data_IF_012290279600
#
_entry.id   IF_012290279600
#
_cell.length_a   1.000
_cell.length_b   1.000
_cell.length_c   1.000
_cell.angle_alpha   90.00
_cell.angle_beta   90.00
_cell.angle_gamma   90.00
#
_symmetry.space_group_name_H-M   'P 1'
#
loop_
_entity.id
_entity.type
_entity.pdbx_description
1 polymer ?
#
# COMPACT_ATOMS: atom_id res chain seq x y z
N UNK A 1 15.72 -4.28 12.69
CA UNK A 1 15.68 -3.35 11.40
C UNK A 1 14.04 -4.37 10.92
N UNK A 2 13.13 -3.15 10.69
CA UNK A 2 11.43 -3.91 10.48
C UNK A 2 11.51 -3.47 8.57
N UNK A 3 11.83 -4.68 8.40
CA UNK A 3 12.60 -5.23 6.71
C UNK A 3 10.99 -5.17 6.26
N UNK A 4 10.13 -4.59 5.76
CA UNK A 4 9.20 -4.54 4.62
C UNK A 4 9.34 -5.10 3.42
N UNK A 5 11.15 -4.67 2.84
CA UNK A 5 11.03 -4.38 1.54
C UNK A 5 12.23 -6.29 0.98
N UNK A 6 11.93 -6.41 -0.23
CA UNK A 6 12.91 -7.66 -0.18
C UNK A 6 13.90 -6.98 -0.33
N UNK A 7 15.41 -8.03 0.21
CA UNK A 7 16.70 -7.43 0.08
C UNK A 7 17.16 -7.37 -0.93
N UNK A 8 17.75 -6.11 -1.66
CA UNK A 8 18.59 -6.77 -3.00
C UNK A 8 19.82 -7.21 -3.31
N UNK A 9 20.60 -7.99 -3.74
CA UNK A 9 21.95 -8.92 -3.94
C UNK A 9 22.71 -7.44 -5.07
N UNK A 10 23.63 -7.32 -4.78
CA UNK A 10 24.27 -6.72 -6.05
C UNK A 10 26.33 -6.96 -5.93
N UNK A 11 27.09 -6.44 -6.92
CA UNK A 11 28.50 -6.40 -6.53
C UNK A 11 29.08 -4.94 -6.25
N UNK A 12 29.69 -4.90 -4.91
CA UNK A 12 30.36 -3.57 -5.51
C UNK A 12 31.28 -3.43 -6.68
N UNK A 13 31.94 -2.28 -6.73
CA UNK A 13 32.59 -1.62 -7.84
C UNK A 13 34.09 -2.45 -7.91
N UNK A 14 34.12 -3.17 -6.34
CA UNK A 14 35.20 -3.93 -5.63
C UNK A 14 35.45 -5.28 -5.99
N UNK A 15 33.86 -5.84 -6.68
CA UNK A 15 33.67 -7.00 -6.86
C UNK A 15 33.15 -7.86 -5.35
N UNK A 16 33.17 -7.15 -4.31
CA UNK A 16 32.48 -7.40 -3.05
C UNK A 16 30.82 -7.95 -3.35
N UNK A 17 30.44 -9.06 -2.74
CA UNK A 17 29.13 -9.67 -2.51
C UNK A 17 28.21 -8.56 -1.20
N UNK A 18 27.16 -7.48 -1.99
CA UNK A 18 26.31 -6.89 -1.37
C UNK A 18 24.97 -7.28 -0.91
N UNK A 19 24.43 -6.89 -0.36
CA UNK A 19 23.14 -6.64 0.04
C UNK A 19 22.58 -5.16 0.22
N UNK A 20 21.30 -4.79 -0.43
CA UNK A 20 21.23 -3.27 -0.38
C UNK A 20 19.64 -3.86 0.32
N UNK A 21 19.46 -2.82 1.39
CA UNK A 21 18.19 -3.03 1.94
C UNK A 21 17.04 -1.86 2.17
N UNK A 22 16.53 -1.72 1.53
CA UNK A 22 15.12 -0.53 2.04
C UNK A 22 14.27 -0.41 3.36
N UNK A 23 14.22 0.38 4.29
CA UNK A 23 13.48 0.58 5.48
C UNK A 23 12.80 0.98 5.78
N UNK A 24 11.67 0.77 6.70
CA UNK A 24 10.41 1.60 7.17
C UNK A 24 11.29 2.63 7.87
N UNK A 25 12.21 3.05 8.64
CA UNK A 25 12.76 3.76 8.97
C UNK A 25 13.27 4.98 8.11
N UNK A 26 13.10 4.69 7.12
CA UNK A 26 13.37 5.72 6.09
C UNK A 26 14.50 5.83 5.27
N UNK A 27 15.31 4.85 6.04
CA UNK A 27 16.67 4.89 5.47
C UNK A 27 17.19 3.44 4.16
N UNK A 28 17.87 3.99 3.39
CA UNK A 28 18.59 2.41 2.76
C UNK A 28 19.95 2.62 3.41
N UNK A 29 19.80 0.89 3.58
CA UNK A 29 21.04 0.49 4.24
C UNK A 29 21.93 -0.55 3.01
N UNK A 30 23.46 -0.11 2.94
CA UNK A 30 24.57 -1.47 2.30
C UNK A 30 25.35 -2.05 3.75
N UNK A 31 25.30 -3.31 3.10
CA UNK A 31 25.63 -4.70 4.30
C UNK A 31 26.62 -4.95 3.53
N UNK A 32 27.72 -5.32 3.66
CA UNK A 32 28.64 -6.34 3.21
C UNK A 32 28.24 -8.03 4.05
N UNK A 33 28.00 -8.80 2.60
CA UNK A 33 27.34 -9.89 2.73
C UNK A 33 28.03 -10.99 3.60
N UNK A 34 29.94 -10.62 3.48
CA UNK A 34 30.77 -11.60 4.04
C UNK A 34 30.69 -11.39 5.65
N UNK A 35 30.92 -9.94 5.80
CA UNK A 35 31.53 -9.49 7.27
C UNK A 35 30.56 -9.09 7.79
N UNK A 36 29.36 -8.79 7.18
CA UNK A 36 27.91 -8.40 7.91
C UNK A 36 28.13 -6.84 8.26
N UNK A 37 28.94 -5.94 7.46
CA UNK A 37 29.41 -5.10 8.27
C UNK A 37 28.66 -4.20 7.58
N UNK A 38 27.82 -2.97 8.00
CA UNK A 38 27.14 -1.93 7.25
C UNK A 38 28.23 -0.87 6.71
N UNK A 39 28.23 -0.79 4.92
CA UNK A 39 28.85 0.22 4.70
C UNK A 39 28.35 1.16 4.64
N UNK A 40 27.20 1.43 4.78
CA UNK A 40 26.44 2.86 4.19
C UNK A 40 25.38 2.58 5.03
N UNK A 41 24.62 3.71 5.62
CA UNK A 41 23.03 4.13 5.57
C UNK A 41 22.74 5.63 5.18
N UNK A 42 22.15 5.48 4.77
CA UNK A 42 21.50 6.94 3.94
C UNK A 42 19.93 7.44 3.70
N UNK A 43 19.64 8.06 3.99
CA UNK A 43 18.36 8.61 4.45
C UNK A 43 17.31 8.44 2.32
N UNK A 44 16.58 8.46 2.43
CA UNK A 44 15.81 8.12 1.27
C UNK A 44 14.01 9.01 1.55
N UNK A 45 14.04 9.70 2.53
CA UNK A 45 12.64 10.21 2.60
C UNK A 45 13.12 10.74 3.97
N UNK A 46 12.00 12.26 3.94
CA UNK A 46 12.22 12.96 5.05
C UNK A 46 12.63 11.82 6.57
N UNK A 47 13.73 12.61 7.61
CA UNK A 47 13.84 12.07 8.67
C UNK A 47 13.71 12.94 9.59
N UNK A 48 13.23 12.33 10.65
CA UNK A 48 12.47 13.20 12.19
C UNK A 48 12.22 12.49 12.94
N UNK A 49 13.62 12.14 13.94
CA UNK A 49 13.83 11.10 14.64
C UNK A 49 13.50 11.90 16.16
N UNK A 50 12.37 11.75 16.74
CA UNK A 50 12.72 12.13 18.16
C UNK A 50 13.48 11.75 19.42
N UNK A 51 14.06 12.54 20.39
CA UNK A 51 14.78 12.42 21.42
C UNK A 51 14.06 11.25 22.33
N UNK A 52 12.56 11.35 22.26
CA UNK A 52 11.91 11.02 23.22
C UNK A 52 10.95 9.62 22.97
N UNK A 53 10.76 8.86 23.68
CA UNK A 53 9.42 7.50 23.53
C UNK A 53 8.31 8.37 23.15
N UNK A 54 7.02 7.89 22.80
CA UNK A 54 5.79 8.68 22.22
C UNK A 54 5.29 8.03 23.79
N UNK A 55 4.36 9.39 24.02
CA UNK A 55 4.19 9.97 25.46
C UNK A 55 2.04 10.15 25.12
N UNK A 56 1.58 9.80 25.77
CA UNK A 56 -0.28 10.15 25.70
C UNK A 56 0.19 11.84 25.08
N UNK A 57 0.53 12.97 25.15
CA UNK A 57 0.67 13.78 24.67
C UNK A 57 1.48 14.17 22.91
N UNK A 58 1.61 12.80 22.87
CA UNK A 58 2.34 12.57 21.64
C UNK A 58 3.73 13.03 21.07
N UNK A 59 4.52 12.82 19.70
CA UNK A 59 5.55 13.08 19.20
C UNK A 59 5.68 12.76 17.71
N UNK A 60 5.84 14.13 17.53
CA UNK A 60 6.07 13.47 16.05
C UNK A 60 7.18 13.61 15.54
N UNK A 61 6.92 12.39 14.61
CA UNK A 61 8.21 11.58 13.54
C UNK A 61 8.47 11.06 12.55
N UNK A 62 9.16 11.22 11.59
CA UNK A 62 8.94 10.83 9.77
C UNK A 62 10.21 9.88 10.04
N UNK A 63 9.91 8.55 9.54
CA UNK A 63 8.68 8.54 8.66
C UNK A 63 7.56 8.65 9.39
N UNK A 64 6.25 8.18 9.21
CA UNK A 64 5.24 7.79 9.84
C UNK A 64 5.25 6.66 9.97
N UNK A 65 3.52 6.05 10.54
CA UNK A 65 4.19 4.45 10.88
C UNK A 65 3.28 3.86 9.20
N UNK A 66 3.12 4.42 8.17
CA UNK A 66 3.62 3.32 7.02
C UNK A 66 4.71 3.73 6.60
N UNK A 67 5.53 4.16 7.19
CA UNK A 67 7.10 3.63 6.86
C UNK A 67 7.60 4.55 5.69
N UNK A 68 9.09 4.23 5.33
CA UNK A 68 9.19 5.21 4.43
C UNK A 68 9.91 4.23 3.50
N UNK A 69 10.29 3.45 3.40
CA UNK A 69 10.82 2.00 2.23
C UNK A 69 9.71 0.83 2.60
N UNK A 70 8.66 0.33 2.23
CA UNK A 70 8.15 -0.56 2.13
C UNK A 70 8.52 -1.65 2.00
N UNK A 71 7.12 -2.46 1.34
CA UNK A 71 7.22 -3.66 0.38
C UNK A 71 8.36 -3.89 -0.86
N UNK A 72 8.12 -2.45 -1.41
CA UNK A 72 8.73 -1.92 -2.95
C UNK A 72 10.17 -2.30 -3.35
N UNK A 73 11.29 -2.07 -1.60
CA UNK A 73 12.14 -2.41 -2.30
C UNK A 73 13.66 -1.68 -3.24
N UNK A 74 14.68 -1.35 -2.93
CA UNK A 74 15.62 -0.99 -4.15
C UNK A 74 15.67 -1.69 -5.11
N UNK A 75 16.02 -1.47 -6.01
CA UNK A 75 16.29 -2.44 -7.77
C UNK A 75 18.35 -1.50 -8.08
N UNK A 76 18.48 -2.37 -8.87
CA UNK A 76 20.17 -2.61 -9.30
C UNK A 76 19.92 -2.00 -10.25
N UNK A 77 20.36 -0.81 -11.31
CA UNK A 77 20.46 -0.48 -12.14
C UNK A 77 22.05 -1.04 -12.95
N UNK A 78 22.35 -2.35 -13.58
CA UNK A 78 23.19 -2.72 -14.28
C UNK A 78 24.16 -1.67 -15.12
N UNK A 79 23.86 -1.21 -15.60
CA UNK A 79 23.83 -0.25 -16.87
C UNK A 79 24.58 1.46 -16.28
N UNK A 80 24.00 2.41 -15.34
CA UNK A 80 24.57 3.01 -14.62
C UNK A 80 25.02 2.72 -13.27
N UNK A 81 25.14 1.03 -13.11
CA UNK A 81 25.35 1.13 -11.51
C UNK A 81 25.33 1.73 -10.44
N UNK A 82 23.97 1.99 -10.04
CA UNK A 82 23.33 2.51 -9.24
C UNK A 82 21.97 1.83 -8.51
N UNK A 83 21.71 2.19 -6.69
CA UNK A 83 20.68 1.53 -6.53
C UNK A 83 19.77 2.57 -6.54
N UNK A 84 18.25 2.02 -6.83
CA UNK A 84 17.25 3.20 -7.39
C UNK A 84 15.88 2.62 -6.19
N UNK A 85 15.52 3.73 -5.40
CA UNK A 85 14.28 3.16 -4.42
C UNK A 85 13.22 4.40 -4.32
N UNK A 86 12.55 3.29 -4.26
CA UNK A 86 10.68 4.35 -4.32
C UNK A 86 10.85 4.48 -2.38
N UNK A 87 10.01 5.56 -2.15
CA UNK A 87 9.99 5.85 -0.96
C UNK A 87 8.47 6.59 -0.51
N UNK A 88 7.94 6.28 0.81
CA UNK A 88 6.53 7.10 1.18
C UNK A 88 7.27 8.32 2.00
N UNK A 89 6.66 9.65 1.71
CA UNK A 89 6.89 11.01 2.79
C UNK A 89 6.09 10.96 3.15
N UNK A 90 5.87 10.50 4.29
CA UNK A 90 4.29 11.09 5.03
C UNK A 90 4.63 10.95 6.78
N UNK A 91 4.67 11.71 7.38
CA UNK A 91 4.65 11.92 8.93
C UNK A 91 3.55 11.67 9.45
N UNK A 92 3.75 11.67 11.41
CA UNK A 92 3.01 11.33 11.85
C UNK A 92 3.31 11.93 13.31
N UNK A 93 1.95 12.03 14.20
CA UNK A 93 1.94 12.58 15.72
C UNK A 93 1.94 11.44 16.19
N UNK A 94 2.44 10.44 16.83
CA UNK A 94 2.25 9.10 17.78
C UNK A 94 2.13 9.33 18.73
N UNK A 95 1.28 8.51 19.64
CA UNK A 95 0.74 8.85 20.91
C UNK A 95 0.91 7.39 21.84
N UNK A 96 1.45 7.15 22.79
CA UNK A 96 1.24 5.69 23.70
C UNK A 96 0.20 6.16 24.31
N UNK A 97 -0.35 4.91 24.65
CA UNK A 97 -1.76 4.69 25.30
C UNK A 97 -1.50 3.31 26.15
N UNK A 98 -1.94 3.52 27.51
CA UNK A 98 -1.96 2.41 28.51
C UNK A 98 -3.06 1.19 27.96
N UNK A 99 -2.62 0.37 27.39
CA UNK A 99 -3.55 -0.85 26.85
C UNK A 99 -3.38 -2.49 27.94
N UNK A 100 -4.34 -3.16 27.83
CA UNK A 100 -4.42 -4.14 28.39
C UNK A 100 -4.91 -4.72 27.42
N UNK A 101 -3.69 -6.28 27.35
CA UNK A 101 -3.77 -7.37 26.43
C UNK A 101 -4.83 -7.91 26.76
N UNK A 102 -5.56 -8.02 24.85
CA UNK A 102 -7.14 -9.29 25.56
C UNK A 102 -6.91 -9.67 24.42
N UNK A 103 -6.68 -11.36 24.22
CA UNK A 103 -6.36 -12.04 23.50
C UNK A 103 -7.66 -11.82 21.98
N UNK A 104 -7.46 -12.01 20.99
CA UNK A 104 -7.99 -11.63 20.02
C UNK A 104 -8.92 -10.34 19.42
N UNK A 105 -7.98 -9.46 20.30
CA UNK A 105 -8.03 -7.93 19.53
C UNK A 105 -6.80 -7.37 19.15
N UNK A 106 -7.18 -6.49 18.13
CA UNK A 106 -5.61 -5.87 18.00
C UNK A 106 -5.43 -5.02 18.95
N UNK A 107 -3.64 -5.26 19.22
CA UNK A 107 -2.77 -4.16 20.29
C UNK A 107 -1.94 -3.39 19.30
N UNK A 108 -2.15 -2.33 19.37
CA UNK A 108 -1.21 -1.25 18.69
C UNK A 108 -1.07 -0.49 19.68
N UNK A 109 -1.04 -0.36 20.93
CA UNK A 109 -0.12 0.10 22.54
C UNK A 109 0.04 1.16 22.30
N UNK A 110 -0.88 2.12 21.48
CA UNK A 110 -0.71 3.68 20.90
C UNK A 110 -1.75 4.24 19.83
N UNK A 111 -1.63 5.20 19.78
CA UNK A 111 -2.50 5.50 18.01
C UNK A 111 -1.80 6.73 17.57
N UNK A 112 -1.75 6.95 16.01
CA UNK A 112 -1.30 7.94 15.76
C UNK A 112 -2.12 8.72 14.72
N UNK A 113 -1.80 9.86 14.01
CA UNK A 113 -2.57 10.99 13.77
C UNK A 113 -1.17 11.18 12.38
N UNK A 114 -1.81 10.85 11.19
CA UNK A 114 -0.87 11.26 9.89
C UNK A 114 -0.87 12.47 9.58
N UNK A 115 0.06 13.23 9.18
CA UNK A 115 -0.59 14.37 8.31
C UNK A 115 -0.89 14.36 7.23
N UNK A 116 -1.40 15.86 7.01
CA UNK A 116 -2.44 15.76 6.03
C UNK A 116 -1.23 15.76 4.22
N UNK A 117 -0.35 16.19 4.36
CA UNK A 117 0.58 16.18 3.58
C UNK A 117 1.13 15.00 3.19
N UNK A 118 1.22 14.46 2.26
CA UNK A 118 1.98 12.96 1.57
C UNK A 118 2.83 13.20 0.45
N UNK A 119 3.51 12.64 0.18
CA UNK A 119 3.75 12.81 -0.97
C UNK A 119 5.00 11.19 -1.11
N UNK A 120 5.91 11.24 -2.45
CA UNK A 120 6.87 10.16 -2.40
C UNK A 120 8.47 10.65 -2.73
N UNK A 121 9.20 9.77 -2.57
CA UNK A 121 10.75 9.89 -3.22
C UNK A 121 11.06 9.12 -4.15
N UNK A 122 11.77 9.21 -5.30
CA UNK A 122 12.36 8.00 -6.15
C UNK A 122 13.72 9.02 -6.02
N UNK A 123 14.57 7.88 -5.50
CA UNK A 123 16.06 8.18 -5.35
C UNK A 123 16.61 7.16 -5.90
N UNK A 124 18.01 7.80 -6.83
CA UNK A 124 19.30 6.80 -6.73
C UNK A 124 20.27 7.25 -6.17
N UNK A 125 21.02 6.17 -5.42
CA UNK A 125 22.28 6.42 -4.98
C UNK A 125 23.39 5.65 -5.75
N UNK A 126 24.34 5.94 -5.42
CA UNK A 126 25.96 5.18 -5.26
C UNK A 126 26.21 3.81 -4.59
N UNK A 127 26.17 3.02 -5.12
CA UNK A 127 26.23 1.63 -4.74
C UNK A 127 27.18 1.04 -3.44
N UNK A 128 28.10 1.98 -3.63
CA UNK A 128 29.29 1.81 -2.83
C UNK A 128 29.39 2.62 -1.41
N UNK A 129 29.15 3.76 -1.42
CA UNK A 129 29.05 5.27 -0.25
C UNK A 129 27.69 5.46 -0.30
N UNK A 130 26.48 5.11 -0.81
CA UNK A 130 24.82 5.44 -0.63
C UNK A 130 25.26 7.12 -1.29
N UNK A 131 25.81 7.61 -1.77
CA UNK A 131 25.53 9.07 -2.05
C UNK A 131 24.63 9.26 -2.87
N UNK A 132 23.96 10.21 -2.84
CA UNK A 132 22.79 10.61 -3.98
C UNK A 132 23.43 11.04 -5.24
N UNK A 133 22.74 10.48 -6.36
CA UNK A 133 23.34 10.65 -7.87
C UNK A 133 22.11 11.83 -7.75
N UNK A 134 20.65 11.22 -8.39
CA UNK A 134 19.77 12.11 -8.41
C UNK A 134 18.63 11.74 -7.10
N UNK A 135 17.56 12.69 -7.35
CA UNK A 135 16.46 12.10 -6.65
C UNK A 135 14.96 13.28 -8.07
N UNK A 136 13.79 12.64 -7.77
CA UNK A 136 12.65 12.69 -8.00
C UNK A 136 11.36 12.86 -7.26
N UNK A 137 10.46 13.85 -6.59
CA UNK A 137 9.78 14.33 -5.36
C UNK A 137 8.74 13.69 -6.64
N UNK A 138 7.69 12.97 -5.98
CA UNK A 138 6.41 12.37 -6.37
C UNK A 138 5.32 13.48 -5.50
N UNK A 139 4.12 13.22 -6.40
CA UNK A 139 3.29 13.44 -5.72
C UNK A 139 1.97 13.35 -4.78
N UNK A 140 2.37 11.67 -4.85
CA UNK A 140 2.26 10.30 -4.18
C UNK A 140 2.76 9.81 -3.68
N UNK A 141 2.47 9.14 -2.73
CA UNK A 141 3.80 7.96 -1.83
C UNK A 141 4.19 6.73 -3.18
N UNK A 142 5.77 6.36 -3.38
CA UNK A 142 5.70 5.61 -3.88
C UNK A 142 6.08 4.46 -3.31
N UNK A 143 5.04 3.03 -3.71
CA UNK A 143 5.30 2.00 -2.90
C UNK A 143 4.92 1.15 -4.38
N UNK A 144 5.06 1.28 -5.41
CA UNK A 144 5.44 0.44 -6.79
C UNK A 144 6.70 -0.18 -7.10
N UNK A 145 6.73 -1.63 -7.45
CA UNK A 145 8.23 -2.10 -7.39
C UNK A 145 8.64 -0.82 -8.56
N UNK A 146 10.31 -0.79 -8.51
CA UNK A 146 11.11 -0.24 -9.63
C UNK A 146 12.31 -1.15 -10.10
N UNK A 147 11.80 -1.20 -11.51
CA UNK A 147 12.20 -1.82 -12.25
C UNK A 147 13.63 -1.06 -13.35
N UNK A 148 14.78 -0.97 -13.34
CA UNK A 148 15.49 -0.54 -14.10
C UNK A 148 15.64 -1.69 -15.29
N UNK A 149 15.89 -1.10 -16.58
CA UNK A 149 16.22 -1.81 -17.66
C UNK A 149 17.83 -1.53 -18.63
N UNK A 150 18.00 -2.35 -19.29
CA UNK A 150 19.55 -1.94 -19.99
C UNK A 150 19.28 -1.41 -21.17
N UNK A 151 17.81 -0.86 -21.70
CA UNK A 151 17.45 0.31 -22.15
C UNK A 151 18.23 1.69 -21.87
N UNK A 152 18.63 1.97 -20.56
CA UNK A 152 18.58 2.89 -19.88
C UNK A 152 17.65 3.34 -19.68
N UNK A 153 16.36 3.13 -19.01
CA UNK A 153 15.28 3.77 -18.17
C UNK A 153 15.02 2.59 -17.09
N UNK A 154 13.75 3.65 -16.16
CA UNK A 154 13.47 2.98 -14.79
C UNK A 154 12.05 3.28 -15.08
N UNK A 155 11.43 2.15 -14.67
CA UNK A 155 10.57 2.08 -14.68
C UNK A 155 9.91 1.80 -13.29
N UNK A 156 8.28 2.71 -12.84
CA UNK A 156 7.43 2.37 -11.74
C UNK A 156 6.25 3.27 -11.64
N UNK A 157 6.06 3.59 -10.15
CA UNK A 157 4.45 3.70 -10.30
C UNK A 157 4.34 4.51 -9.03
N UNK A 158 3.32 5.42 -8.31
CA UNK A 158 2.65 6.06 -7.60
C UNK A 158 1.48 6.02 -7.36
N UNK A 159 1.00 6.18 -5.91
CA UNK A 159 -0.01 6.14 -5.39
C UNK A 159 -1.61 7.25 -6.23
N UNK A 160 -1.12 7.89 -6.97
CA UNK A 160 -1.87 9.05 -7.65
C UNK A 160 -1.95 8.29 -8.71
N UNK A 161 -1.66 6.94 -9.17
CA UNK A 161 -2.05 6.13 -10.71
C UNK A 161 -1.06 6.93 -11.85
N UNK A 162 0.10 7.13 -11.74
CA UNK A 162 0.78 7.69 -12.45
C UNK A 162 1.81 6.72 -13.02
N UNK A 163 2.11 6.02 -13.76
CA UNK A 163 2.90 5.15 -14.82
C UNK A 163 4.07 6.11 -14.70
N UNK A 164 5.11 6.14 -14.41
CA UNK A 164 6.19 6.89 -14.48
C UNK A 164 7.97 5.92 -15.10
N UNK A 165 8.17 6.87 -16.18
CA UNK A 165 9.38 6.39 -16.98
C UNK A 165 10.62 7.38 -16.28
N UNK A 166 11.92 7.03 -16.06
CA UNK A 166 12.86 7.82 -16.33
C UNK A 166 14.00 7.20 -17.05
N UNK A 167 14.87 8.34 -17.19
CA UNK A 167 15.84 8.44 -18.04
C UNK A 167 16.61 7.66 -16.91
N UNK A 168 17.61 6.38 -16.30
CA UNK A 168 18.19 6.08 -15.16
C UNK A 168 19.55 6.68 -14.97
N UNK A 169 19.98 7.56 -16.41
CA UNK A 169 20.91 7.87 -15.67
C UNK A 169 21.09 9.17 -14.61
N UNK A 170 20.10 9.94 -14.95
CA UNK A 170 19.64 11.23 -14.69
C UNK A 170 18.38 11.60 -13.67
N UNK A 171 17.46 10.77 -13.89
CA UNK A 171 16.11 10.71 -13.41
C UNK A 171 15.24 11.75 -13.81
N UNK A 172 15.65 12.14 -15.10
CA UNK A 172 14.59 12.72 -16.29
C UNK A 172 13.37 11.94 -16.32
N UNK A 173 12.59 12.78 -16.21
CA UNK A 173 10.88 11.82 -16.67
C UNK A 173 11.09 11.87 -17.92
N UNK A 174 10.70 10.42 -18.90
CA UNK A 174 10.83 10.56 -20.45
C UNK A 174 9.43 10.35 -20.43
N UNK A 175 8.11 9.93 -19.59
CA UNK A 175 6.98 9.60 -19.38
C UNK A 175 6.60 9.53 -18.19
N UNK A 176 5.27 10.05 -18.27
CA UNK A 176 4.11 10.30 -16.98
C UNK A 176 3.09 10.08 -17.37
N UNK A 177 2.54 8.97 -17.22
CA UNK A 177 0.57 8.56 -17.87
C UNK A 177 -0.18 8.15 -16.75
N UNK A 178 -1.17 8.97 -16.42
CA UNK A 178 -2.30 8.24 -15.54
C UNK A 178 -2.59 6.96 -16.32
N UNK A 179 -2.78 5.84 -15.15
CA UNK A 179 -3.57 4.74 -15.35
C UNK A 179 -5.05 4.08 -14.98
N UNK A 180 -5.50 5.35 -14.34
CA UNK A 180 -6.79 5.25 -13.51
C UNK A 180 -6.66 4.99 -11.90
N UNK A 181 -5.57 4.23 -11.31
CA UNK A 181 -6.02 4.00 -10.32
C UNK A 181 -4.33 3.87 -9.82
N UNK A 182 -4.33 3.92 -8.56
CA UNK A 182 -2.96 3.54 -7.72
C UNK A 182 -2.23 2.16 -8.53
N UNK A 183 -0.84 2.40 -8.10
CA UNK A 183 0.23 1.71 -8.38
C UNK A 183 0.90 0.99 -7.46
N UNK A 184 0.05 0.10 -6.61
CA UNK A 184 1.43 0.07 -5.68
C UNK A 184 2.23 -1.05 -5.36
N UNK A 185 1.73 -2.15 -6.77
CA UNK A 185 2.50 -3.85 -6.75
C UNK A 185 3.72 -3.28 -7.64
N UNK A 186 3.92 -4.59 -8.11
CA UNK A 186 4.90 -5.29 -9.06
C UNK A 186 4.71 -4.03 -10.91
N UNK A 187 5.77 -3.76 -10.71
CA UNK A 187 6.28 -3.30 -12.85
C UNK A 187 7.00 -4.01 -13.20
N UNK A 188 6.52 -4.59 -13.90
CA UNK A 188 7.88 -6.04 -14.80
C UNK A 188 7.75 -6.01 -15.91
N UNK A 189 8.91 -6.13 -16.18
CA UNK A 189 8.96 -6.17 -18.38
C UNK A 189 9.51 -7.47 -18.36
N UNK A 190 8.59 -7.89 -19.94
CA UNK A 190 9.35 -9.09 -20.55
C UNK A 190 8.95 -9.42 -21.72
N UNK A 191 9.43 -10.71 -22.50
CA UNK A 191 9.47 -10.48 -23.80
C UNK A 191 8.41 -11.35 -24.61
N UNK A 192 7.84 -11.30 -25.59
CA UNK A 192 6.76 -12.06 -26.54
C UNK A 192 6.78 -11.90 -27.51
N UNK A 193 7.21 -13.14 -28.44
CA UNK A 193 6.81 -12.87 -30.02
C UNK A 193 7.90 -11.89 -30.28
N UNK A 194 9.06 -11.78 -30.01
CA UNK A 194 10.68 -10.68 -30.03
C UNK A 194 9.87 -9.18 -30.06
N UNK A 195 8.74 -9.19 -29.29
CA UNK A 195 8.17 -7.81 -28.49
C UNK A 195 8.52 -7.36 -27.32
N UNK A 196 9.07 -6.59 -26.42
CA UNK A 196 8.93 -6.12 -25.30
C UNK A 196 7.87 -5.14 -24.76
N UNK A 197 7.22 -6.06 -23.30
CA UNK A 197 6.14 -5.36 -23.08
C UNK A 197 6.16 -4.94 -21.36
N UNK A 198 6.20 -3.86 -20.96
CA UNK A 198 5.87 -3.50 -20.05
C UNK A 198 4.59 -3.96 -19.15
N UNK A 199 4.10 -4.66 -18.01
CA UNK A 199 2.76 -4.87 -17.34
C UNK A 199 2.95 -4.04 -16.12
N UNK A 200 1.76 -3.38 -15.44
CA UNK A 200 2.14 -2.91 -14.35
C UNK A 200 0.47 -3.47 -13.53
N UNK A 201 0.17 -3.29 -12.70
CA UNK A 201 -0.65 -3.57 -11.46
C UNK A 201 -1.56 -1.98 -11.14
N UNK A 202 -2.79 -1.31 -11.84
CA UNK A 202 -3.50 -0.30 -11.32
C UNK A 202 -4.69 -0.78 -10.84
N UNK A 203 -4.80 -0.23 -9.64
CA UNK A 203 -5.76 0.58 -8.57
C UNK A 203 -5.20 -0.35 -7.46
N UNK A 204 -5.73 -0.21 -5.85
CA UNK A 204 -5.24 -0.23 -5.13
C UNK A 204 -6.45 -0.80 -4.20
N UNK A 205 -7.17 -1.74 -3.42
CA UNK A 205 -7.68 -2.38 -2.63
C UNK A 205 -7.59 -2.56 -1.09
N UNK A 206 -6.69 -2.26 -0.83
CA UNK A 206 -6.26 -2.03 0.45
C UNK A 206 -6.42 -0.93 1.11
N UNK A 207 -7.90 -0.36 1.28
CA UNK A 207 -8.72 0.48 1.88
C UNK A 207 -8.24 0.65 3.32
N UNK A 208 -8.14 -0.43 3.86
CA UNK A 208 -8.69 -0.63 5.39
C UNK A 208 -7.33 -0.70 6.26
N UNK A 209 -5.87 -0.95 5.45
CA UNK A 209 -4.43 -1.46 5.84
C UNK A 209 -3.30 -0.57 5.66
N UNK A 210 -3.79 0.40 4.43
CA UNK A 210 -1.82 0.86 3.63
C UNK A 210 -2.56 1.88 2.36
N UNK A 211 -2.81 3.30 3.04
CA UNK A 211 -2.43 3.67 1.54
C UNK A 211 -3.95 4.85 1.19
N UNK A 212 -4.99 3.71 1.40
CA UNK A 212 -6.60 3.81 0.99
C UNK A 212 -6.97 3.06 -0.55
N UNK A 213 -7.70 3.38 -0.72
CA UNK A 213 -8.36 2.40 -1.83
C UNK A 213 -8.35 3.15 -3.12
N UNK A 214 -8.05 3.29 -4.09
CA UNK A 214 -7.70 3.94 -5.40
C UNK A 214 -7.48 3.63 -6.97
N UNK A 215 -8.37 3.69 -7.78
CA UNK A 215 -8.82 3.24 -8.67
C UNK A 215 -9.50 1.77 -8.95
N UNK A 216 -9.95 1.38 -10.37
CA UNK A 216 -10.44 -0.09 -9.97
C UNK A 216 -9.22 -1.34 -10.95
N UNK A 217 -8.74 -2.47 -9.65
CA UNK A 217 -8.28 -3.24 -9.83
C UNK A 217 -7.83 -3.73 -11.39
N UNK A 218 -6.92 -3.54 -12.16
CA UNK A 218 -6.93 -3.90 -13.44
C UNK A 218 -4.99 -3.92 -13.55
N UNK A 219 -5.01 -4.84 -14.75
CA UNK A 219 -3.67 -5.01 -15.42
C UNK A 219 -3.37 -4.24 -16.29
N UNK A 220 -2.50 -3.47 -16.45
CA UNK A 220 -2.01 -2.25 -17.81
C UNK A 220 -1.00 -2.70 -18.50
N UNK A 221 -0.83 -2.88 -19.87
CA UNK A 221 0.10 -3.53 -20.32
C UNK A 221 0.42 -2.56 -21.99
N UNK A 222 1.67 -2.19 -21.67
CA UNK A 222 2.45 -0.91 -23.04
C UNK A 222 3.59 -2.17 -23.79
N UNK A 223 3.27 -1.63 -24.61
CA UNK A 223 4.41 -1.87 -25.83
C UNK A 223 4.99 -0.63 -26.61
N UNK A 224 5.71 -0.47 -27.30
CA UNK A 224 6.15 0.34 -28.13
C UNK A 224 5.03 0.41 -29.75
N UNK A 225 4.85 1.55 -30.04
CA UNK A 225 3.89 1.76 -31.01
C UNK A 225 4.24 0.75 -32.18
N UNK A 226 5.56 0.53 -32.94
CA UNK A 226 6.10 -0.31 -33.75
C UNK A 226 5.95 -1.79 -33.50
N UNK A 227 5.50 -2.04 -32.66
CA UNK A 227 5.48 -3.37 -32.30
C UNK A 227 3.71 -3.40 -31.78
N UNK A 228 3.39 -2.54 -31.76
CA UNK A 228 1.74 -2.94 -30.84
C UNK A 228 0.81 -3.31 -32.26
N UNK A 229 1.08 -3.53 -33.44
CA UNK A 229 0.69 -3.93 -34.85
C UNK A 229 0.68 -5.32 -34.58
N UNK A 230 1.07 -5.80 -33.67
CA UNK A 230 1.46 -7.61 -33.97
C UNK A 230 0.24 -8.48 -32.92
N UNK A 231 0.24 -7.30 -32.04
CA UNK A 231 -1.24 -7.95 -31.04
C UNK A 231 -2.45 -7.99 -31.13
N UNK A 232 -3.24 -8.79 -31.85
CA UNK A 232 -4.66 -8.82 -31.65
C UNK A 232 -4.99 -7.84 -30.24
N UNK A 233 -5.42 -6.31 -29.59
CA UNK A 233 -6.40 -6.23 -28.41
C UNK A 233 -6.33 -7.26 -27.98
N UNK A 234 -5.98 -7.63 -26.54
CA UNK A 234 -6.83 -8.52 -25.66
C UNK A 234 -8.35 -8.40 -25.73
N UNK A 235 -9.25 -9.66 -26.05
CA UNK A 235 -10.36 -9.00 -26.02
C UNK A 235 -10.64 -8.38 -24.84
N UNK A 236 -11.67 -7.27 -25.17
CA UNK A 236 -11.87 -6.34 -23.87
C UNK A 236 -12.24 -7.31 -22.92
N UNK A 237 -11.64 -7.66 -21.45
CA UNK A 237 -11.93 -8.70 -20.84
C UNK A 237 -13.34 -7.89 -20.91
N UNK A 238 -14.92 -8.49 -20.91
CA UNK A 238 -16.01 -8.00 -20.81
C UNK A 238 -16.04 -7.28 -19.41
N UNK A 239 -15.89 -5.46 -19.44
CA UNK A 239 -16.03 -5.19 -18.10
C UNK A 239 -16.64 -6.29 -17.25
N UNK A 240 -16.04 -6.82 -17.04
CA UNK A 240 -16.56 -7.70 -15.48
C UNK A 240 -17.89 -7.39 -15.03
N UNK A 241 -19.13 -7.64 -15.27
CA UNK A 241 -20.42 -7.08 -14.82
C UNK A 241 -20.26 -7.41 -13.64
N UNK A 242 -19.59 -7.01 -12.54
CA UNK A 242 -20.14 -7.96 -11.15
C UNK A 242 -21.25 -8.61 -11.57
N UNK A 243 -21.49 -9.65 -11.34
CA UNK A 243 -22.57 -10.38 -11.61
C UNK A 243 -23.86 -10.03 -11.10
N UNK A 244 -24.69 -9.08 -12.03
CA UNK A 244 -25.69 -8.57 -11.61
C UNK A 244 -25.96 -9.08 -10.13
N UNK A 245 -26.10 -8.06 -9.01
CA UNK A 245 -26.57 -8.68 -7.87
C UNK A 245 -27.70 -9.52 -7.69
N UNK A 246 -27.56 -10.84 -8.14
CA UNK A 246 -28.36 -11.61 -8.19
C UNK A 246 -29.43 -11.27 -6.67
N UNK A 247 -30.78 -10.74 -7.17
CA UNK A 247 -31.77 -10.79 -6.60
C UNK A 247 -32.23 -12.05 -6.20
N UNK A 248 -31.56 -13.15 -5.38
CA UNK A 248 -31.69 -14.11 -4.43
C UNK A 248 -32.67 -13.67 -3.40
N UNK A 249 -34.08 -14.20 -3.63
CA UNK A 249 -34.55 -14.12 -2.74
C UNK A 249 -33.82 -13.84 -0.96
N UNK A 250 -33.29 -12.92 -0.04
CA UNK A 250 -32.72 -13.15 1.02
C UNK A 250 -33.47 -14.34 1.82
N UNK A 251 -32.45 -14.89 2.24
CA UNK A 251 -32.84 -16.19 3.26
C UNK A 251 -32.95 -15.81 4.37
N UNK A 252 -33.15 -16.33 5.61
CA UNK A 252 -33.56 -15.86 7.04
C UNK A 252 -32.57 -15.67 7.29
N UNK A 253 -32.25 -13.88 8.77
CA UNK A 253 -30.86 -14.24 8.90
C UNK A 253 -29.91 -14.70 9.47
N UNK A 254 -29.12 -15.08 9.18
CA UNK A 254 -27.81 -16.11 10.06
C UNK A 254 -27.20 -15.11 11.13
N UNK A 255 -27.16 -14.96 12.32
CA UNK A 255 -26.08 -14.58 13.08
C UNK A 255 -25.37 -15.40 13.52
N UNK A 256 -24.82 -16.43 13.07
CA UNK A 256 -23.72 -16.96 12.89
C UNK A 256 -22.68 -16.70 12.03
N UNK A 257 -23.19 -16.88 10.77
CA UNK A 257 -22.72 -16.32 9.71
C UNK A 257 -22.52 -14.66 9.94
N UNK A 258 -23.26 -14.14 10.43
CA UNK A 258 -23.35 -12.35 10.83
C UNK A 258 -21.77 -12.16 12.06
N UNK A 259 -21.91 -12.96 13.04
CA UNK A 259 -20.62 -12.59 13.66
C UNK A 259 -19.49 -12.97 12.62
N UNK A 260 -19.26 -13.80 11.99
CA UNK A 260 -18.08 -14.28 11.59
C UNK A 260 -17.67 -13.09 10.43
N UNK A 261 -18.62 -12.41 9.85
CA UNK A 261 -18.35 -11.16 8.88
C UNK A 261 -18.10 -10.38 9.37
N UNK A 262 -18.70 -9.91 11.14
CA UNK A 262 -18.79 -8.90 11.60
C UNK A 262 -17.18 -8.66 12.36
N UNK A 263 -16.45 -9.99 12.64
CA UNK A 263 -15.49 -10.12 12.98
C UNK A 263 -14.53 -10.12 11.99
N UNK A 264 -14.38 -10.19 10.51
CA UNK A 264 -13.83 -9.73 9.11
C UNK A 264 -13.76 -8.14 9.23
N UNK A 265 -14.83 -7.96 9.28
CA UNK A 265 -15.03 -6.31 8.54
C UNK A 265 -15.66 -4.90 9.00
N UNK A 266 -15.68 -5.30 10.57
CA UNK A 266 -16.15 -4.17 11.72
C UNK A 266 -15.71 -4.12 12.53
N UNK A 267 -15.38 -5.35 13.22
CA UNK A 267 -14.58 -5.38 14.94
C UNK A 267 -13.50 -4.58 14.65
N UNK A 268 -12.41 -4.42 13.84
CA UNK A 268 -11.19 -3.63 13.98
C UNK A 268 -11.85 -2.15 14.56
N UNK A 269 -13.34 -1.39 14.16
CA UNK A 269 -13.44 -0.11 14.42
C UNK A 269 -14.37 -0.60 15.47
N UNK A 270 -15.26 -1.36 15.86
CA UNK A 270 -16.59 -1.05 16.52
C UNK A 270 -16.12 -2.13 17.36
N UNK A 271 -14.61 -3.09 17.60
CA UNK A 271 -14.65 -3.46 18.90
C UNK A 271 -15.32 -5.66 18.45
N UNK A 272 -14.97 -6.64 19.13
CA UNK A 272 -15.67 -8.00 18.59
C UNK A 272 -17.01 -8.12 19.70
N UNK A 273 -16.97 -7.37 20.49
CA UNK A 273 -18.11 -7.94 21.18
C UNK A 273 -19.33 -5.96 20.94
N UNK A 274 -18.73 -5.48 20.34
CA UNK A 274 -19.71 -3.83 19.81
C UNK A 274 -19.39 -3.01 21.11
N UNK A 275 -18.25 -3.01 21.65
CA UNK A 275 -17.66 -2.27 22.57
C UNK A 275 -17.38 -0.86 22.06
N UNK A 276 -16.97 -0.61 21.19
CA UNK A 276 -16.14 0.59 20.21
C UNK A 276 -15.23 0.61 20.32
N UNK A 277 -14.81 1.87 19.72
CA UNK A 277 -13.38 1.95 19.58
C UNK A 277 -12.85 3.59 18.98
N UNK A 278 -12.05 3.10 17.67
CA UNK A 278 -11.96 3.60 16.66
C UNK A 278 -13.38 4.21 15.62
N UNK A 279 -14.51 3.40 15.92
CA UNK A 279 -15.29 3.48 15.57
C UNK A 279 -17.02 3.71 16.46
N UNK A 280 -18.01 4.00 16.42
CA UNK A 280 -18.80 4.49 17.85
C UNK A 280 -19.22 2.69 18.13
N UNK A 281 -19.71 2.85 19.54
CA UNK A 281 -20.29 1.49 20.40
C UNK A 281 -22.01 1.19 19.40
N UNK A 282 -21.46 -0.48 19.35
CA UNK A 282 -22.49 -0.97 18.80
C UNK A 282 -23.55 -2.05 20.22
N UNK A 283 -23.31 -1.76 21.32
CA UNK A 283 -24.08 -2.34 22.62
C UNK A 283 -25.16 -1.22 22.59
N UNK A 284 -26.24 -2.03 22.71
CA UNK A 284 -27.28 -1.44 22.78
C UNK A 284 -27.90 -0.84 21.49
N UNK A 285 -27.29 -1.31 20.43
CA UNK A 285 -28.05 -0.64 19.20
C UNK A 285 -29.63 -0.47 18.87
N UNK A 286 -30.47 -1.91 19.54
CA UNK A 286 -31.37 -2.54 19.18
C UNK A 286 -32.49 -1.06 19.99
N UNK A 287 -31.52 -0.17 20.48
CA UNK A 287 -32.99 0.58 21.35
C UNK A 287 -32.94 2.12 20.75
N UNK A 288 -31.58 2.20 19.33
CA UNK A 288 -31.33 3.89 18.59
C UNK A 288 -31.91 3.55 17.32
N UNK A 289 -31.29 1.82 16.37
CA UNK A 289 -31.99 1.65 15.39
C UNK A 289 -31.73 0.13 15.27
N UNK A 290 -33.54 -0.47 14.92
CA UNK A 290 -33.77 -1.65 14.53
C UNK A 290 -33.35 -2.36 13.37
N UNK A 291 -33.78 -3.60 12.98
CA UNK A 291 -33.12 -4.44 12.17
C UNK A 291 -33.06 -4.03 10.62
N UNK A 292 -33.69 -3.40 10.53
CA UNK A 292 -34.22 -2.69 8.98
C UNK A 292 -33.43 -1.68 8.96
N UNK A 293 -33.57 -0.67 9.63
CA UNK A 293 -32.26 0.45 9.83
C UNK A 293 -31.05 0.41 10.17
N UNK A 294 -30.75 -0.80 10.41
CA UNK A 294 -28.93 -1.30 10.77
C UNK A 294 -28.78 -1.51 9.06
N UNK A 295 -29.86 -2.63 8.49
CA UNK A 295 -29.18 -2.71 7.25
C UNK A 295 -29.52 -1.48 6.27
N UNK A 296 -30.13 -0.36 6.23
CA UNK A 296 -29.78 0.53 5.70
C UNK A 296 -28.61 1.76 5.98
N UNK A 297 -28.29 1.61 7.01
CA UNK A 297 -27.29 1.90 7.85
C UNK A 297 -25.44 1.32 7.10
N UNK A 298 -25.80 0.13 7.01
CA UNK A 298 -24.48 -0.82 6.28
C UNK A 298 -24.44 -0.34 5.03
N UNK A 299 -25.66 -0.64 4.53
CA UNK A 299 -26.02 -0.73 2.92
C UNK A 299 -25.24 1.03 2.66
N UNK A 300 -25.28 1.93 3.10
CA UNK A 300 -25.85 3.45 3.08
C UNK A 300 -24.95 4.20 4.32
N UNK A 301 -23.56 4.52 4.53
CA UNK A 301 -23.27 4.40 5.76
C UNK A 301 -22.90 6.52 5.78
N UNK A 302 -22.75 7.05 7.03
CA UNK A 302 -21.88 8.09 6.74
C UNK A 302 -20.72 7.90 6.22
N UNK A 303 -19.73 9.26 5.64
CA UNK A 303 -18.48 9.24 5.29
C UNK A 303 -17.33 8.71 5.98
N UNK A 304 -17.90 8.75 7.11
CA UNK A 304 -16.73 8.42 8.50
C UNK A 304 -16.58 6.80 8.60
N UNK A 305 -17.81 5.96 7.66
CA UNK A 305 -17.71 4.58 8.06
C UNK A 305 -18.28 4.20 6.75
N UNK A 306 -17.00 3.27 6.64
CA UNK A 306 -16.87 2.81 4.99
C UNK A 306 -17.65 1.62 4.66
N UNK A 307 -17.98 2.02 3.26
CA UNK A 307 -19.16 1.48 2.78
C UNK A 307 -18.61 0.19 2.34
N UNK A 308 -19.51 -1.65 3.12
CA UNK A 308 -19.34 -2.38 2.81
C UNK A 308 -20.04 -3.23 1.93
N UNK A 309 -20.85 -2.38 1.07
CA UNK A 309 -21.80 -3.34 0.07
C UNK A 309 -21.95 -2.11 -1.01
N UNK A 310 -22.06 -3.19 -2.09
CA UNK A 310 -22.43 -4.04 -2.65
C UNK A 310 -21.50 -5.37 -2.50
N UNK A 311 -19.84 -4.52 -2.30
CA UNK A 311 -18.74 -5.37 -2.04
C UNK A 311 -17.62 -4.84 -0.87
N UNK A 312 -17.63 -6.00 -0.06
CA UNK A 312 -17.46 -7.24 0.01
C UNK A 312 -18.67 -7.56 0.32
N UNK A 313 -19.43 -7.09 0.90
CA UNK A 313 -20.78 -7.48 1.69
C UNK A 313 -21.89 -7.84 0.43
N UNK A 314 -22.83 -8.68 0.33
CA UNK A 314 -23.65 -8.93 -0.80
C UNK A 314 -24.67 -8.36 0.47
N UNK A 315 -26.67 -8.47 -0.37
CA UNK A 315 -27.47 -8.13 0.65
C UNK A 315 -27.74 -9.10 1.23
N UNK A 316 -27.54 -10.46 1.54
CA UNK A 316 -27.46 -11.48 2.53
C UNK A 316 -26.34 -11.47 3.97
N UNK A 317 -25.46 -11.02 3.25
CA UNK A 317 -24.57 -10.88 4.62
C UNK A 317 -24.33 -9.75 5.11
N UNK A 318 -25.02 -8.40 4.12
CA UNK A 318 -25.34 -7.06 5.29
C UNK A 318 -26.68 -7.88 6.38
N UNK A 319 -27.85 -8.25 6.05
CA UNK A 319 -29.09 -8.85 6.72
C UNK A 319 -28.29 -9.69 7.73
N UNK A 320 -27.36 -10.85 7.65
CA UNK A 320 -26.88 -11.42 8.71
C UNK A 320 -26.25 -10.80 9.78
N UNK A 321 -24.68 -9.86 9.67
CA UNK A 321 -24.19 -8.68 10.35
C UNK A 321 -25.58 -8.11 11.00
N UNK A 322 -26.01 -7.15 9.97
CA UNK A 322 -27.45 -6.84 11.29
C UNK A 322 -28.18 -7.32 12.07
N UNK A 323 -28.51 -8.55 11.84
CA UNK A 323 -29.12 -9.73 12.87
C UNK A 323 -27.95 -10.06 13.82
N UNK A 324 -26.79 -10.13 13.84
CA UNK A 324 -26.08 -10.65 14.63
C UNK A 324 -25.58 -9.51 15.60
N UNK A 325 -25.64 -8.06 14.45
CA UNK A 325 -25.00 -6.71 16.03
C UNK A 325 -26.23 -6.35 17.04
N UNK A 326 -27.64 -6.83 16.55
CA UNK A 326 -29.47 -6.84 17.26
C UNK A 326 -28.54 -7.10 18.64
N UNK A 327 -28.02 -8.58 18.65
CA UNK A 327 -27.52 -8.99 20.21
C UNK A 327 -26.62 -8.65 20.46
N UNK A 328 -26.16 -7.01 20.39
CA UNK A 328 -25.32 -6.65 21.88
C UNK A 328 -26.18 -5.49 22.10
#
# INVERSE_FOLDING_TARGET
LDLAAAPMLYWSSKGRPMVAIGSKDGFLYGVDRETKKRLFKVPVTTIKMPDRAPTTQGVHSCPGPLGGVEWNGPAYDQLTKQIIVGAVDQCAVFKSDEVEFRPGQFLFAGSYELDEAKSGWIRAVHPDSGALRWEYHAETPVVAGITPTAGGVTLTGDMGGNFLVFESATGKVLLKTATGGAIAGGVITYALGGTQYVAITSGNVSSRLSFGDGGTPSVVIYALPEHAKSVAPAPQAAASTAPPVATAALTSPDAGRGKELFGKNCAACHGNSGEGGSGPALKGIRARLDVAATIQWIENPSAKMPRLYPSPLDAQAVTDVAAYVQGF
#
